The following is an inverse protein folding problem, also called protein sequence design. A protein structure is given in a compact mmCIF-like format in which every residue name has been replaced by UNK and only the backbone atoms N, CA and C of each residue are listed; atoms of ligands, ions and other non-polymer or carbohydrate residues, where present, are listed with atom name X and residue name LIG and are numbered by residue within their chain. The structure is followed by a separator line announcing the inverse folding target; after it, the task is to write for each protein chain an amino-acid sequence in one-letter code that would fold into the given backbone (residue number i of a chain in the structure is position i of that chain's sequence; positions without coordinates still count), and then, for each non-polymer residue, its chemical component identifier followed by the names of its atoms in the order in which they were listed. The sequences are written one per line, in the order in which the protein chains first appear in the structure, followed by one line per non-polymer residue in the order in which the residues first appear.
data_IF_196395429269
#
_entry.id   IF_196395429269
#
_cell.length_a   1.000
_cell.length_b   1.000
_cell.length_c   1.000
_cell.angle_alpha   90.00
_cell.angle_beta   90.00
_cell.angle_gamma   90.00
#
_symmetry.space_group_name_H-M   'P 1'
#
loop_
_entity.id
_entity.type
_entity.pdbx_description
1 polymer ?
#
# COMPACT_ATOMS: atom_id res chain seq x y z
N UNK A 1 -13.43 1.33 -7.54
CA UNK A 1 -12.54 1.66 -6.54
C UNK A 1 -11.00 1.76 -6.79
N UNK A 2 -10.28 2.72 -6.49
CA UNK A 2 -9.15 3.20 -6.74
C UNK A 2 -8.03 3.20 -5.73
N UNK A 3 -7.32 2.01 -6.29
CA UNK A 3 -5.55 1.60 -5.75
C UNK A 3 -5.34 3.00 -5.44
N UNK A 4 -5.32 3.63 -5.36
CA UNK A 4 -4.09 5.13 -4.68
C UNK A 4 -4.72 4.92 -3.70
N UNK A 5 -6.22 5.67 -3.73
CA UNK A 5 -6.31 5.28 -1.96
C UNK A 5 -5.70 4.04 -0.82
N UNK A 6 -6.04 2.87 -1.60
CA UNK A 6 -5.61 2.13 -1.07
C UNK A 6 -4.32 1.93 -0.71
N UNK A 7 -2.89 2.42 -1.73
CA UNK A 7 -1.84 2.34 -1.48
C UNK A 7 -1.69 3.44 -0.11
N UNK A 8 -2.60 4.67 -0.08
CA UNK A 8 -2.27 5.56 0.93
C UNK A 8 -2.56 4.85 2.40
N UNK A 9 -3.97 4.32 2.46
CA UNK A 9 -4.26 3.31 3.06
C UNK A 9 -2.61 2.04 4.42
N UNK A 10 -2.45 1.63 3.27
CA UNK A 10 -1.16 0.85 3.22
C UNK A 10 0.12 2.07 4.02
N UNK A 11 -0.23 2.87 3.49
CA UNK A 11 1.11 3.93 4.45
C UNK A 11 0.48 4.04 5.74
N UNK A 12 -0.61 4.59 5.78
CA UNK A 12 -1.05 5.08 6.83
C UNK A 12 -1.15 4.28 8.12
N UNK A 13 -1.59 3.32 7.65
CA UNK A 13 -1.64 1.61 8.66
C UNK A 13 -0.32 1.45 9.42
N UNK A 14 0.96 1.22 8.12
CA UNK A 14 2.31 0.65 8.73
C UNK A 14 2.69 1.98 9.08
N UNK A 15 2.68 3.13 9.12
CA UNK A 15 3.19 4.72 10.21
C UNK A 15 2.63 4.37 11.35
N UNK A 16 1.29 3.98 11.88
CA UNK A 16 0.59 3.33 12.64
C UNK A 16 0.84 2.19 13.68
N UNK A 17 1.50 1.20 13.19
CA UNK A 17 2.26 0.13 13.20
C UNK A 17 1.14 -0.73 13.67
N UNK A 18 -0.16 -0.91 12.51
CA UNK A 18 -1.14 -1.52 12.90
C UNK A 18 -1.09 -2.84 12.00
N UNK A 19 -1.51 -3.88 12.60
CA UNK A 19 -0.69 -5.08 11.90
C UNK A 19 -2.13 -5.56 10.89
N UNK A 20 -1.38 -6.13 9.77
CA UNK A 20 -2.52 -7.01 8.93
C UNK A 20 -3.08 -8.15 9.56
N UNK A 21 -4.80 -7.77 9.70
CA UNK A 21 -5.58 -8.78 10.19
C UNK A 21 -5.92 -10.28 9.11
N UNK A 22 -5.14 -11.15 9.84
CA UNK A 22 -4.66 -12.75 9.17
C UNK A 22 -5.99 -12.80 8.67
N UNK A 23 -7.01 -12.90 9.28
CA UNK A 23 -8.66 -13.43 9.34
C UNK A 23 -8.92 -12.88 7.90
N UNK A 24 -9.16 -11.60 8.42
CA UNK A 24 -9.52 -10.80 7.04
C UNK A 24 -8.98 -11.12 5.67
N UNK A 25 -7.78 -11.11 5.34
CA UNK A 25 -7.07 -11.63 3.84
C UNK A 25 -7.72 -13.11 4.08
N UNK A 26 -7.78 -14.13 4.93
CA UNK A 26 -7.67 -15.23 4.47
C UNK A 26 -9.53 -15.26 4.01
N UNK A 27 -10.65 -14.47 4.66
CA UNK A 27 -11.74 -14.45 4.30
C UNK A 27 -11.97 -14.19 2.93
N UNK A 28 -11.20 -13.24 2.60
CA UNK A 28 -11.65 -12.40 1.18
C UNK A 28 -10.88 -12.96 0.14
N UNK A 29 -9.87 -13.79 0.62
CA UNK A 29 -8.91 -14.01 -1.00
C UNK A 29 -8.48 -15.35 -0.98
N UNK A 30 -9.34 -16.12 0.24
CA UNK A 30 -8.63 -17.93 0.36
C UNK A 30 -7.53 -17.79 0.31
N UNK A 31 -6.63 -16.63 0.89
CA UNK A 31 -5.23 -17.42 0.78
C UNK A 31 -4.57 -16.33 2.49
N UNK A 32 -3.51 -17.53 2.71
CA UNK A 32 -2.72 -16.72 4.40
C UNK A 32 -2.06 -14.92 3.57
N UNK A 33 -1.92 -14.60 4.36
CA UNK A 33 -0.89 -13.36 3.95
C UNK A 33 0.29 -13.75 3.45
N UNK A 34 1.32 -14.62 3.97
CA UNK A 34 2.33 -15.31 3.74
C UNK A 34 2.23 -15.49 1.36
N UNK A 35 0.87 -15.99 1.22
CA UNK A 35 0.59 -16.14 -0.40
C UNK A 35 0.13 -14.54 -0.88
N UNK A 36 -0.33 -14.04 -0.14
CA UNK A 36 -1.20 -12.79 -0.98
C UNK A 36 -0.23 -11.54 -1.22
N UNK A 37 0.08 -11.33 -0.33
CA UNK A 37 1.14 -10.39 0.24
C UNK A 37 2.19 -10.09 -1.46
N UNK A 38 3.20 -10.90 -1.73
CA UNK A 38 3.92 -11.07 -3.07
C UNK A 38 3.01 -10.30 -3.93
N UNK A 39 1.80 -10.83 -4.17
CA UNK A 39 0.69 -10.71 -5.56
C UNK A 39 0.58 -8.58 -4.98
N UNK A 40 0.02 -8.31 -4.18
CA UNK A 40 -0.25 -7.42 -3.90
C UNK A 40 0.84 -5.94 -3.92
N UNK A 41 2.47 -6.23 -3.63
CA UNK A 41 4.05 -5.39 -3.69
C UNK A 41 3.91 -5.39 -5.37
N UNK A 42 3.56 -7.21 -5.50
CA UNK A 42 3.92 -6.94 -7.54
C UNK A 42 3.07 -5.62 -7.90
N UNK A 43 1.30 -5.98 -7.93
CA UNK A 43 0.60 -4.75 -8.30
C UNK A 43 0.96 -3.63 -7.96
N UNK A 44 1.05 -2.86 -6.75
CA UNK A 44 1.49 -1.65 -6.76
C UNK A 44 2.67 -0.99 -7.21
N UNK A 45 4.19 -2.42 -7.68
CA UNK A 45 5.19 -1.82 -8.20
C UNK A 45 4.70 -1.72 -9.94
N UNK A 46 4.01 -1.86 -10.39
CA UNK A 46 3.27 -1.81 -11.91
C UNK A 46 2.73 -0.14 -11.99
N UNK A 47 2.10 0.14 -10.79
CA UNK A 47 1.68 1.52 -10.96
C UNK A 47 2.87 2.66 -11.38
N UNK A 48 2.45 3.44 -12.62
CA UNK A 48 3.24 4.88 -12.68
C UNK A 48 2.76 5.79 -11.70
N UNK A 49 3.92 6.58 -11.75
CA UNK A 49 3.91 7.34 -10.48
C UNK A 49 2.84 8.89 -11.03
N UNK A 50 2.35 8.55 -12.07
CA UNK A 50 2.10 10.07 -12.55
C UNK A 50 0.49 9.44 -12.32
N UNK A 51 0.12 8.23 -11.77
CA UNK A 51 -0.98 7.88 -12.10
C UNK A 51 -1.64 7.88 -10.30
N UNK A 52 -0.48 8.25 -9.29
CA UNK A 52 -0.08 8.08 -7.86
C UNK A 52 -1.42 8.98 -7.46
N UNK A 53 -1.95 9.80 -7.86
CA UNK A 53 -2.92 11.13 -7.67
C UNK A 53 -4.12 10.87 -7.99
N UNK A 54 -4.32 9.19 -9.29
CA UNK A 54 -5.56 9.74 -9.78
C UNK A 54 -6.77 9.85 -8.59
N UNK A 55 -7.71 10.27 -8.34
CA UNK A 55 -8.98 10.09 -7.37
C UNK A 55 -8.56 10.40 -6.23
N UNK A 56 -7.30 10.26 -5.47
CA UNK A 56 -6.58 10.93 -4.20
C UNK A 56 -6.71 12.51 -4.48
N UNK A 57 -5.97 13.05 -5.48
CA UNK A 57 -6.02 14.45 -5.90
C UNK A 57 -7.19 15.16 -5.08
N UNK A 58 -8.23 14.64 -5.79
CA UNK A 58 -9.06 15.76 -5.08
C UNK A 58 -9.19 15.90 -3.60
N UNK A 59 -8.96 14.59 -3.08
CA UNK A 59 -9.30 14.75 -1.58
C UNK A 59 -7.60 15.35 -0.89
N UNK A 60 -6.47 15.42 -1.43
CA UNK A 60 -5.44 16.24 -0.76
C UNK A 60 -5.51 17.78 -1.22
N UNK A 61 -5.87 18.65 -0.24
CA UNK A 61 -5.91 20.07 -0.76
C UNK A 61 -4.78 20.74 -0.78
N UNK A 62 -3.23 20.00 0.18
CA UNK A 62 -2.11 20.56 0.26
C UNK A 62 -1.31 20.22 -1.25
N UNK A 63 -0.90 21.39 -1.77
CA UNK A 63 0.30 20.95 -2.84
C UNK A 63 1.73 20.15 -2.45
N UNK A 64 1.58 20.26 -1.35
CA UNK A 64 3.29 20.17 -0.87
C UNK A 64 3.04 18.25 -0.56
N UNK A 65 1.58 18.16 -0.29
CA UNK A 65 1.61 16.52 0.00
C UNK A 65 0.75 16.02 -1.39
N UNK A 66 0.63 16.47 -2.25
CA UNK A 66 0.52 15.97 -3.74
C UNK A 66 1.45 16.14 -4.06
N UNK A 67 2.69 16.57 -4.21
CA UNK A 67 3.69 16.50 -4.41
C UNK A 67 4.79 14.94 -3.15
N UNK A 68 4.70 14.99 -2.53
CA UNK A 68 5.03 14.19 -1.56
C UNK A 68 4.44 12.81 -1.79
N UNK A 69 2.82 12.36 -1.91
CA UNK A 69 2.22 11.49 -2.97
C UNK A 69 2.91 11.01 -4.16
N UNK A 70 3.51 11.85 -5.25
CA UNK A 70 3.51 11.68 -6.30
C UNK A 70 4.90 11.02 -6.38
N UNK A 71 6.07 11.46 -5.35
CA UNK A 71 7.39 10.97 -5.28
C UNK A 71 7.69 9.50 -4.13
N UNK A 72 6.59 9.91 -3.60
CA UNK A 72 7.22 8.43 -2.07
C UNK A 72 6.30 8.44 -2.05
N UNK A 73 5.04 7.71 -1.88
CA UNK A 73 3.86 7.51 -1.37
C UNK A 73 4.41 5.81 -1.90
N UNK A 74 4.24 5.53 -3.11
CA UNK A 74 4.19 4.28 -3.29
C UNK A 74 5.55 3.44 -2.98
N UNK A 75 6.34 4.05 -3.20
CA UNK A 75 7.94 3.69 -2.62
C UNK A 75 8.22 3.38 -0.68
N UNK A 76 7.43 4.00 -0.78
CA UNK A 76 7.06 3.95 1.11
C UNK A 76 6.18 2.65 1.68
N UNK A 77 5.38 2.57 0.56
CA UNK A 77 4.26 1.43 1.00
C UNK A 77 4.74 0.20 0.09
N UNK A 78 5.25 -0.02 -0.45
CA UNK A 78 6.44 -0.84 -0.36
C UNK A 78 7.26 -1.48 -0.29
N UNK A 79 7.86 -0.57 0.12
CA UNK A 79 8.60 -0.84 1.46
C UNK A 79 8.43 -1.32 2.63
N UNK A 80 7.35 -0.82 3.60
CA UNK A 80 6.79 -1.32 4.29
C UNK A 80 6.52 -2.57 4.47
N UNK A 81 5.42 -2.72 3.36
CA UNK A 81 5.15 -4.09 2.72
C UNK A 81 6.60 -5.45 2.36
N UNK A 82 7.43 -4.91 2.04
CA UNK A 82 8.76 -5.88 1.94
C UNK A 82 9.02 -6.11 3.37
N UNK A 83 9.04 -5.19 4.68
CA UNK A 83 9.25 -5.03 5.45
C UNK A 83 8.62 -6.47 6.45
N UNK A 84 7.21 -6.18 6.22
CA UNK A 84 6.37 -6.86 7.03
C UNK A 84 6.73 -8.25 6.78
N UNK A 85 6.90 -8.39 5.13
CA UNK A 85 6.92 -9.86 4.31
C UNK A 85 8.51 -10.56 5.01
N UNK A 86 9.40 -10.05 5.00
CA UNK A 86 10.31 -10.18 6.05
C UNK A 86 10.29 -11.27 7.37
N UNK A 87 9.00 -11.16 7.54
CA UNK A 87 8.84 -11.43 9.23
C UNK A 87 8.77 -13.20 9.10
N UNK A 88 8.35 -13.38 7.50
CA UNK A 88 7.65 -14.68 7.49
C UNK A 88 8.88 -15.80 6.85
N UNK A 89 9.98 -15.16 6.48
CA UNK A 89 11.25 -15.40 5.78
C UNK A 89 12.26 -16.24 7.08
N UNK A 90 11.65 -15.27 8.22
CA UNK A 90 12.61 -16.48 9.58
C UNK A 90 11.87 -17.49 9.67
#
# INVERSE_FOLDING_TARGET
ETAMRDIFDIHYFAKNRWDINVEVVKNLTGKSVKEYLPNCIAFIEKIKDSQMLHGLGELIESEKQKDWIRNHLKADAVFMLKNYQSIFKI
#
